data_IF_282206611241
#
_entry.id   IF_282206611241
#
_cell.length_a   1.000
_cell.length_b   1.000
_cell.length_c   1.000
_cell.angle_alpha   90.00
_cell.angle_beta   90.00
_cell.angle_gamma   90.00
#
_symmetry.space_group_name_H-M   'P 1'
#
loop_
_entity.id
_entity.type
_entity.pdbx_description
1 polymer ?
#
# COMPACT_ATOMS: atom_id res chain seq x y z
N UNK A 1 7.16 16.35 -35.39
CA UNK A 1 7.71 16.04 -34.59
C UNK A 1 8.97 16.92 -34.01
N UNK A 2 8.61 17.47 -32.77
CA UNK A 2 9.20 18.41 -32.09
C UNK A 2 10.95 17.80 -31.41
N UNK A 3 11.96 18.79 -31.52
CA UNK A 3 13.08 18.64 -31.13
C UNK A 3 12.91 18.52 -29.54
N UNK A 4 12.04 19.02 -28.36
CA UNK A 4 12.22 18.63 -27.35
C UNK A 4 11.74 17.40 -26.97
N UNK A 5 11.09 16.55 -28.31
CA UNK A 5 10.65 15.20 -27.86
C UNK A 5 12.34 14.06 -28.32
N UNK A 6 13.02 14.32 -29.07
CA UNK A 6 13.64 13.68 -29.32
C UNK A 6 15.11 13.73 -28.41
N UNK A 7 15.24 15.11 -27.98
CA UNK A 7 16.14 15.13 -26.56
C UNK A 7 15.58 14.95 -25.28
N UNK A 8 14.46 14.46 -25.21
CA UNK A 8 13.88 13.39 -23.91
C UNK A 8 14.28 12.04 -24.21
N UNK A 9 14.05 11.51 -25.45
CA UNK A 9 13.94 10.11 -25.53
C UNK A 9 15.40 9.87 -25.41
N UNK A 10 16.50 10.68 -26.02
CA UNK A 10 18.42 10.96 -26.16
C UNK A 10 18.83 10.31 -24.42
N UNK A 11 18.45 11.61 -24.00
CA UNK A 11 18.74 11.72 -21.90
C UNK A 11 18.33 10.36 -21.91
N UNK A 12 16.91 10.09 -21.90
CA UNK A 12 16.47 8.42 -21.35
C UNK A 12 17.58 7.17 -21.49
N UNK A 13 17.70 7.13 -22.88
CA UNK A 13 18.20 5.76 -23.29
C UNK A 13 19.76 6.21 -22.39
N UNK A 14 20.31 7.41 -22.56
CA UNK A 14 21.72 7.43 -22.05
C UNK A 14 21.48 7.29 -20.28
N UNK A 15 20.67 7.41 -19.82
CA UNK A 15 20.18 7.34 -18.09
C UNK A 15 20.50 6.01 -17.99
N UNK A 16 19.20 5.48 -18.92
CA UNK A 16 19.50 3.73 -18.77
C UNK A 16 20.92 2.90 -19.21
N UNK A 17 21.49 3.36 -19.89
CA UNK A 17 22.65 3.07 -20.18
C UNK A 17 23.82 2.66 -19.20
N UNK A 18 24.13 4.28 -18.84
CA UNK A 18 24.82 4.48 -17.31
C UNK A 18 24.44 3.75 -16.34
N UNK A 19 22.78 3.80 -15.91
CA UNK A 19 22.36 2.99 -14.97
C UNK A 19 22.89 1.44 -14.76
N UNK A 20 22.97 0.47 -16.50
CA UNK A 20 23.48 -0.56 -16.90
C UNK A 20 24.74 -1.05 -16.64
N UNK A 21 25.39 0.49 -16.86
CA UNK A 21 26.74 0.25 -16.59
C UNK A 21 27.27 0.39 -14.74
N UNK A 22 26.28 0.98 -14.52
CA UNK A 22 26.82 1.05 -12.94
C UNK A 22 26.00 -0.45 -11.90
N UNK A 23 24.83 -1.10 -12.54
CA UNK A 23 24.42 -1.92 -12.27
C UNK A 23 25.29 -3.39 -12.57
N UNK A 24 26.06 -3.26 -13.54
CA UNK A 24 27.44 -3.76 -13.42
C UNK A 24 28.50 -3.93 -12.76
N UNK A 25 28.85 -2.83 -12.65
CA UNK A 25 29.74 -2.34 -11.64
C UNK A 25 29.36 -2.73 -10.03
N UNK A 26 28.40 -2.37 -9.92
CA UNK A 26 27.74 -2.28 -8.90
C UNK A 26 26.34 -3.13 -8.35
N UNK A 27 26.17 -4.21 -8.74
CA UNK A 27 24.69 -4.78 -8.68
C UNK A 27 23.91 -4.68 -7.69
N UNK A 28 22.85 -4.49 -8.08
CA UNK A 28 21.90 -4.44 -6.47
C UNK A 28 21.91 -5.41 -6.03
N UNK A 29 21.80 -5.74 -4.30
CA UNK A 29 21.47 -6.09 -3.49
C UNK A 29 20.26 -6.48 -3.28
N UNK A 30 19.83 -7.66 -2.77
CA UNK A 30 18.60 -8.26 -2.12
C UNK A 30 18.49 -7.83 -0.75
N UNK A 31 17.13 -6.59 -0.82
CA UNK A 31 17.56 -6.01 0.83
C UNK A 31 17.10 -7.17 2.03
N UNK A 32 16.69 -8.17 1.94
CA UNK A 32 16.23 -9.03 2.65
C UNK A 32 17.44 -10.19 3.38
N UNK A 33 17.81 -10.47 1.99
CA UNK A 33 18.96 -11.47 2.14
C UNK A 33 20.25 -11.66 1.83
N UNK A 34 20.54 -9.95 1.11
CA UNK A 34 21.62 -10.17 0.45
C UNK A 34 22.63 -10.08 -0.89
N UNK A 35 21.79 -11.03 -1.57
CA UNK A 35 21.85 -11.44 -2.59
C UNK A 35 22.15 -10.16 -3.77
N UNK A 36 22.90 -10.93 -4.67
CA UNK A 36 23.35 -10.03 -5.71
C UNK A 36 22.13 -10.52 -6.48
N UNK A 37 21.91 -9.08 -7.62
CA UNK A 37 21.35 -8.81 -9.29
C UNK A 37 19.78 -7.92 -9.32
N UNK A 38 19.32 -8.05 -7.57
CA UNK A 38 18.04 -7.52 -7.28
C UNK A 38 17.59 -7.08 -6.14
N UNK A 39 16.43 -5.43 -6.04
CA UNK A 39 16.90 -5.01 -4.52
C UNK A 39 16.19 -6.47 -3.94
N UNK A 40 14.60 -7.27 -4.45
CA UNK A 40 14.01 -8.04 -3.87
C UNK A 40 13.93 -9.20 -4.79
N UNK A 41 14.49 -10.33 -4.14
CA UNK A 41 15.30 -11.17 -5.24
C UNK A 41 13.75 -12.37 -5.63
N UNK A 42 13.81 -13.08 -6.38
CA UNK A 42 12.37 -13.72 -6.15
C UNK A 42 12.66 -14.91 -5.49
N UNK A 43 13.93 -15.35 -5.16
CA UNK A 43 13.71 -16.34 -3.82
C UNK A 43 12.96 -15.97 -2.69
N UNK A 44 13.67 -14.69 -2.42
CA UNK A 44 12.53 -13.71 -0.83
C UNK A 44 11.19 -13.23 -1.45
N UNK A 45 11.01 -13.26 -2.64
CA UNK A 45 9.35 -12.72 -3.03
C UNK A 45 8.81 -14.10 -2.78
N UNK A 46 9.29 -15.61 -3.13
CA UNK A 46 8.55 -16.74 -3.15
C UNK A 46 8.54 -16.59 -1.57
N UNK A 47 9.02 -16.25 -0.90
CA UNK A 47 9.28 -16.40 0.82
C UNK A 47 7.99 -15.35 1.07
N UNK A 48 6.95 -14.81 0.51
CA UNK A 48 6.39 -13.69 1.03
C UNK A 48 4.93 -14.87 1.44
N UNK A 49 4.73 -15.52 2.02
CA UNK A 49 3.25 -15.87 2.55
C UNK A 49 2.08 -15.20 2.04
N UNK A 50 0.90 -15.51 1.07
CA UNK A 50 0.11 -14.94 0.94
C UNK A 50 -1.24 -14.69 2.06
N UNK A 51 -1.76 -13.66 2.44
CA UNK A 51 -3.04 -14.27 2.94
C UNK A 51 -3.99 -15.04 2.80
N UNK A 52 -4.65 -16.13 2.98
CA UNK A 52 -5.30 -17.07 2.61
C UNK A 52 -7.13 -16.87 3.30
N UNK A 53 -8.05 -17.14 2.61
CA UNK A 53 -9.24 -16.81 4.04
C UNK A 53 -8.96 -18.83 4.43
N UNK A 54 -9.77 -19.26 5.60
CA UNK A 54 -10.79 -18.05 6.30
C UNK A 54 -10.10 -16.40 7.03
N UNK A 55 -10.74 -15.43 6.51
CA UNK A 55 -10.29 -14.27 7.11
C UNK A 55 -11.88 -13.31 7.30
N UNK A 56 -11.50 -12.43 7.89
CA UNK A 56 -13.14 -11.31 8.62
C UNK A 56 -12.87 -10.71 7.03
N UNK A 57 -14.16 -10.75 6.89
CA UNK A 57 -14.74 -10.00 6.05
C UNK A 57 -14.50 -8.54 5.61
N UNK A 58 -14.47 -7.97 7.04
CA UNK A 58 -14.34 -6.23 6.92
C UNK A 58 -13.07 -5.81 6.97
N UNK A 59 -11.86 -6.41 7.96
CA UNK A 59 -10.85 -6.35 8.19
C UNK A 59 -9.47 -6.76 8.17
N UNK A 60 -10.03 -7.83 6.77
CA UNK A 60 -9.28 -8.71 6.51
C UNK A 60 -8.01 -9.91 7.03
N UNK A 61 -8.08 -10.07 8.43
CA UNK A 61 -7.95 -10.55 9.45
C UNK A 61 -7.97 -11.89 9.05
N UNK A 62 -7.37 -13.31 9.69
CA UNK A 62 -7.19 -14.29 10.03
C UNK A 62 -8.06 -14.36 10.84
N UNK A 63 -9.14 -15.82 10.52
CA UNK A 63 -10.02 -15.95 11.58
C UNK A 63 -10.89 -17.42 11.34
N UNK A 64 -10.94 -17.61 12.53
CA UNK A 64 -11.29 -19.48 12.17
C UNK A 64 -12.88 -19.26 11.69
N UNK A 65 -13.52 -18.59 11.85
CA UNK A 65 -14.84 -18.77 10.56
C UNK A 65 -15.02 -17.75 9.72
N UNK A 66 -14.08 -17.28 9.26
CA UNK A 66 -14.20 -16.33 8.08
C UNK A 66 -15.15 -14.62 8.06
N UNK A 67 -16.04 -15.06 9.13
CA UNK A 67 -17.06 -14.30 9.38
C UNK A 67 -16.67 -12.96 10.25
N UNK A 68 -17.38 -11.71 10.06
CA UNK A 68 -16.95 -10.61 10.90
C UNK A 68 -16.40 -10.84 12.24
N UNK A 69 -15.23 -10.46 12.56
CA UNK A 69 -14.73 -10.51 13.68
C UNK A 69 -15.00 -10.02 14.58
N UNK A 70 -14.88 -10.61 15.84
CA UNK A 70 -15.62 -10.06 17.22
C UNK A 70 -15.30 -8.11 17.56
N UNK A 71 -13.90 -7.78 16.97
CA UNK A 71 -13.96 -6.43 16.92
C UNK A 71 -14.67 -5.57 15.87
N UNK A 72 -14.79 -5.88 14.71
CA UNK A 72 -15.76 -5.51 13.70
C UNK A 72 -16.64 -5.33 13.87
N UNK A 73 -17.40 -6.20 14.57
CA UNK A 73 -18.79 -6.30 15.23
C UNK A 73 -19.13 -4.81 15.42
N UNK A 74 -18.45 -4.95 16.73
CA UNK A 74 -18.33 -3.47 17.60
C UNK A 74 -17.99 -2.19 17.23
N UNK A 75 -17.71 -2.78 15.79
CA UNK A 75 -16.78 -0.90 15.62
C UNK A 75 -17.44 -0.53 14.12
N UNK A 76 -18.38 0.86 13.80
CA UNK A 76 -18.84 1.06 13.18
C UNK A 76 -17.65 1.11 12.00
N UNK A 77 -17.57 1.09 10.66
CA UNK A 77 -16.38 1.71 9.57
C UNK A 77 -17.08 2.34 8.27
N UNK A 78 -16.53 3.36 7.83
CA UNK A 78 -16.63 4.01 6.74
C UNK A 78 -15.95 3.19 5.59
N UNK A 79 -15.17 1.83 5.42
CA UNK A 79 -14.61 0.88 4.71
C UNK A 79 -15.65 -0.48 4.77
N UNK A 80 -15.77 -0.59 3.38
CA UNK A 80 -16.64 -2.21 2.95
C UNK A 80 -16.05 -3.21 3.21
N UNK A 81 -14.52 -3.06 3.17
CA UNK A 81 -13.13 -4.01 3.60
C UNK A 81 -12.14 -3.77 3.37
N UNK A 82 -11.08 -4.36 4.02
CA UNK A 82 -9.88 -4.84 3.96
C UNK A 82 -9.37 -5.54 3.10
N UNK A 83 -8.42 -5.60 2.65
CA UNK A 83 -7.32 -6.87 1.60
C UNK A 83 -5.76 -6.43 2.03
N UNK A 84 -5.04 -7.67 2.52
CA UNK A 84 -3.75 -7.61 2.28
C UNK A 84 -3.07 -8.52 1.61
N UNK A 85 -1.82 -8.42 1.11
CA UNK A 85 -1.49 -9.11 0.28
C UNK A 85 -0.68 -10.98 1.27
N UNK A 86 -0.15 -10.34 2.45
CA UNK A 86 0.87 -10.44 3.62
C UNK A 86 0.79 -10.02 4.71
N UNK A 87 1.48 -10.91 5.64
CA UNK A 87 1.84 -10.64 7.22
C UNK A 87 3.10 -9.52 7.03
N UNK A 88 2.71 -8.67 8.00
CA UNK A 88 4.25 -8.13 8.13
C UNK A 88 5.15 -8.64 8.37
N UNK A 89 6.19 -9.58 8.30
CA UNK A 89 7.05 -10.89 8.12
C UNK A 89 8.05 -10.65 7.65
N UNK A 90 9.13 -10.98 7.83
CA UNK A 90 10.40 -11.02 7.03
C UNK A 90 9.86 -12.35 5.58
N UNK A 91 10.41 -12.02 4.69
CA UNK A 91 11.19 -11.17 4.24
C UNK A 91 10.62 -9.55 3.85
N UNK A 92 9.37 -9.66 3.62
CA UNK A 92 9.00 -8.54 3.25
C UNK A 92 8.93 -7.32 4.18
N UNK A 93 8.92 -7.31 5.33
CA UNK A 93 9.07 -6.19 6.39
C UNK A 93 10.14 -5.55 6.15
N UNK A 94 11.55 -5.80 5.63
CA UNK A 94 12.75 -5.48 5.08
C UNK A 94 12.67 -5.18 3.83
N UNK A 95 12.03 -5.74 2.96
CA UNK A 95 11.69 -4.15 1.49
C UNK A 95 10.69 -3.62 1.90
N UNK A 96 10.24 -3.68 2.95
CA UNK A 96 8.58 -2.30 2.90
C UNK A 96 9.96 -1.16 3.57
N UNK A 97 10.26 -1.88 4.43
CA UNK A 97 11.53 -0.95 5.66
C UNK A 97 12.54 0.02 4.50
N UNK A 98 13.23 -0.60 3.71
CA UNK A 98 13.86 -0.18 2.28
C UNK A 98 13.11 1.15 1.18
N UNK A 99 12.08 0.69 1.13
CA UNK A 99 10.86 1.03 0.42
C UNK A 99 10.47 2.65 1.29
N UNK A 100 10.22 2.29 2.34
CA UNK A 100 9.79 4.04 3.33
C UNK A 100 11.02 4.61 3.43
N UNK A 101 12.38 4.34 3.84
CA UNK A 101 13.44 4.71 4.14
C UNK A 101 14.77 5.08 4.14
N UNK A 102 15.05 4.15 2.69
CA UNK A 102 16.50 4.59 1.98
C UNK A 102 16.21 4.30 0.60
N UNK A 103 15.16 5.30 -0.02
CA UNK A 103 14.79 5.26 -1.52
C UNK A 103 14.93 4.72 -2.43
N UNK A 104 14.43 3.01 -1.46
CA UNK A 104 14.50 2.06 -2.87
C UNK A 104 12.96 2.15 -3.41
N UNK A 105 13.04 2.90 -4.32
CA UNK A 105 11.49 3.38 -5.54
C UNK A 105 11.50 2.11 -6.24
N UNK A 106 12.78 1.55 -6.38
CA UNK A 106 12.07 0.23 -7.76
C UNK A 106 11.65 -0.99 -6.50
N UNK A 107 11.46 -1.17 -5.68
CA UNK A 107 10.85 -2.15 -4.98
C UNK A 107 9.21 -2.02 -5.10
N UNK A 108 9.04 -0.50 -5.79
CA UNK A 108 7.20 -0.57 -6.03
C UNK A 108 6.80 -1.81 -7.40
N UNK A 109 7.75 -2.02 -8.11
CA UNK A 109 7.16 -2.91 -8.74
C UNK A 109 7.33 -4.35 -8.00
N UNK A 110 7.90 -5.04 -7.75
CA UNK A 110 7.81 -6.27 -6.91
C UNK A 110 6.78 -6.01 -5.86
N UNK A 111 6.97 -5.03 -5.16
CA UNK A 111 5.66 -4.95 -4.12
C UNK A 111 4.55 -5.18 -4.69
N UNK A 112 4.33 -4.30 -5.94
CA UNK A 112 2.82 -4.12 -6.27
C UNK A 112 2.62 -5.55 -6.91
N UNK A 113 3.26 -6.15 -7.77
CA UNK A 113 2.89 -7.84 -7.89
C UNK A 113 2.40 -8.43 -7.01
N UNK A 114 2.71 -8.21 -5.54
CA UNK A 114 2.24 -9.30 -4.29
C UNK A 114 0.57 -8.48 -3.81
N UNK A 115 0.50 -7.03 -4.50
CA UNK A 115 -0.70 -6.80 -4.62
C UNK A 115 -1.46 -7.27 -5.69
N UNK A 116 -1.08 -7.49 -6.67
CA UNK A 116 -1.67 -7.64 -7.79
C UNK A 116 -2.23 -9.15 -7.60
N UNK A 117 -1.19 -9.92 -6.84
CA UNK A 117 -1.66 -11.59 -6.60
C UNK A 117 -2.69 -11.69 -5.59
N UNK A 118 -3.09 -10.99 -4.76
CA UNK A 118 -3.94 -10.78 -3.47
C UNK A 118 -5.10 -10.29 -4.55
N UNK A 119 -5.36 -9.44 -5.50
CA UNK A 119 -6.04 -9.03 -6.38
C UNK A 119 -6.77 -10.06 -7.19
N UNK A 120 -6.06 -10.52 -7.35
CA UNK A 120 -6.21 -11.80 -8.52
C UNK A 120 -7.39 -13.14 -7.94
N UNK A 121 -6.60 -13.45 -6.09
CA UNK A 121 -7.18 -14.54 -5.37
C UNK A 121 -8.56 -14.10 -4.59
N UNK A 122 -8.52 -12.47 -4.70
CA UNK A 122 -9.26 -11.61 -4.15
C UNK A 122 -9.57 -10.24 -4.60
N UNK A 123 -10.55 -10.24 -5.49
CA UNK A 123 -11.16 -9.27 -5.96
C UNK A 123 -11.91 -8.42 -5.16
N UNK A 124 -11.56 -6.97 -5.56
CA UNK A 124 -12.36 -5.97 -4.84
C UNK A 124 -13.52 -5.09 -6.22
N UNK A 125 -14.40 -4.76 -5.48
CA UNK A 125 -15.38 -4.35 -6.57
C UNK A 125 -14.85 -3.13 -6.54
N UNK A 126 -13.81 -2.27 -7.25
CA UNK A 126 -13.11 -1.06 -7.51
C UNK A 126 -13.36 -0.92 -8.68
N UNK A 127 -13.39 0.67 -9.10
CA UNK A 127 -13.22 1.02 -10.28
C UNK A 127 -12.15 2.09 -10.36
N UNK A 128 -11.43 2.64 -9.35
CA UNK A 128 -10.71 3.25 -9.44
C UNK A 128 -9.87 3.17 -8.08
N UNK A 129 -8.20 2.92 -8.45
CA UNK A 129 -7.19 3.02 -7.32
C UNK A 129 -6.72 4.59 -6.82
N UNK A 130 -6.63 4.42 -5.41
CA UNK A 130 -6.74 5.96 -4.51
C UNK A 130 -5.53 5.38 -3.97
N UNK A 131 -4.30 6.34 -3.88
CA UNK A 131 -3.34 6.26 -2.71
C UNK A 131 -3.40 7.34 -1.63
N UNK A 132 -3.38 5.90 -0.73
CA UNK A 132 -3.64 7.06 0.61
C UNK A 132 -2.64 8.20 1.13
N UNK A 133 -2.53 9.38 1.16
CA UNK A 133 -1.88 10.75 1.03
C UNK A 133 -1.23 10.84 2.19
N UNK A 134 0.19 10.61 2.08
CA UNK A 134 1.49 11.24 2.78
C UNK A 134 1.36 12.57 3.12
N UNK A 135 1.75 12.97 4.88
CA UNK A 135 1.77 14.05 5.23
C UNK A 135 2.52 14.64 3.94
N UNK A 136 3.00 16.48 4.09
CA UNK A 136 3.50 17.01 3.12
C UNK A 136 5.45 16.71 3.85
N UNK A 137 5.16 17.21 5.15
CA UNK A 137 6.47 16.81 6.28
C UNK A 137 7.34 15.50 5.65
N UNK A 138 6.22 14.45 5.47
CA UNK A 138 6.54 13.11 5.32
C UNK A 138 7.35 12.90 3.97
N UNK A 139 6.46 13.68 3.10
CA UNK A 139 6.62 13.79 1.29
C UNK A 139 8.01 14.05 1.14
N UNK A 140 8.17 14.86 1.44
CA UNK A 140 9.76 15.67 2.03
C UNK A 140 10.91 14.95 2.25
N UNK A 141 10.53 14.03 3.39
CA UNK A 141 11.67 13.54 4.51
C UNK A 141 12.05 12.24 3.22
N UNK A 142 11.27 11.56 2.47
CA UNK A 142 10.70 10.57 2.22
C UNK A 142 11.40 10.93 0.70
N UNK A 143 11.15 12.15 0.02
CA UNK A 143 11.08 12.65 -1.63
C UNK A 143 10.13 11.77 -2.50
N UNK A 144 8.92 10.88 -1.64
CA UNK A 144 7.75 10.07 -2.40
C UNK A 144 6.80 9.95 -1.79
N UNK A 145 5.76 9.53 -1.95
CA UNK A 145 4.60 8.53 -1.58
C UNK A 145 4.64 7.18 -1.83
N UNK A 146 4.56 6.45 -1.33
CA UNK A 146 4.98 4.88 -1.40
C UNK A 146 3.74 4.36 -1.79
N UNK A 147 2.94 4.67 -1.00
CA UNK A 147 0.88 4.65 -1.57
C UNK A 147 0.80 5.07 -3.00
N UNK A 148 1.16 6.12 -3.29
CA UNK A 148 1.26 6.56 -5.01
C UNK A 148 2.29 5.70 -5.76
N UNK A 149 3.67 5.29 -5.72
CA UNK A 149 4.25 4.44 -6.27
C UNK A 149 3.91 2.88 -6.66
N UNK A 150 2.59 2.35 -5.64
CA UNK A 150 2.42 1.48 -5.06
C UNK A 150 1.55 1.12 -6.29
N UNK A 151 0.22 2.44 -6.23
CA UNK A 151 -0.96 2.82 -7.34
C UNK A 151 -0.64 2.27 -8.28
N UNK A 152 0.63 3.76 -8.97
CA UNK A 152 0.86 3.47 -10.13
C UNK A 152 1.10 2.30 -10.77
N UNK A 153 2.22 1.35 -10.42
CA UNK A 153 2.65 -0.15 -10.70
C UNK A 153 0.95 -0.67 -10.93
N UNK A 154 0.23 -1.25 -9.64
CA UNK A 154 -0.76 -1.77 -9.67
C UNK A 154 -2.06 -1.72 -11.19
N UNK A 155 -1.97 0.04 -10.98
CA UNK A 155 -2.70 0.48 -11.78
C UNK A 155 -2.27 0.19 -13.43
N UNK A 156 -1.31 0.47 -13.86
CA UNK A 156 -0.87 -0.53 -14.70
C UNK A 156 -1.29 -1.92 -15.10
N UNK A 157 -0.89 -3.00 -14.31
CA UNK A 157 -0.69 -4.20 -14.08
C UNK A 157 -2.17 -4.69 -14.09
N UNK A 158 -3.43 -3.78 -13.55
CA UNK A 158 -4.80 -4.16 -13.80
C UNK A 158 -5.45 -3.06 -15.09
N UNK A 159 -4.96 -2.56 -15.63
CA UNK A 159 -5.73 -1.85 -16.08
C UNK A 159 -6.69 -0.57 -15.53
N UNK A 160 -6.21 -0.64 -14.29
CA UNK A 160 -7.69 0.25 -13.73
C UNK A 160 -6.53 2.15 -13.45
N UNK A 161 -7.45 3.30 -13.85
CA UNK A 161 -7.33 4.46 -13.59
C UNK A 161 -6.74 4.53 -12.01
N UNK A 162 -5.91 5.38 -11.98
CA UNK A 162 -5.29 5.94 -11.24
C UNK A 162 -5.35 7.42 -10.37
N UNK A 163 -6.26 7.66 -9.18
CA UNK A 163 -6.46 9.10 -8.52
C UNK A 163 -5.57 9.47 -8.04
N UNK A 164 -4.30 10.42 -7.73
CA UNK A 164 -3.80 10.78 -6.23
C UNK A 164 -3.91 12.10 -5.62
N UNK A 165 -5.09 12.53 -6.20
CA UNK A 165 -5.11 14.52 -5.33
C UNK A 165 -6.82 14.00 -4.58
N UNK A 166 -7.48 12.96 -5.26
CA UNK A 166 -8.85 13.17 -4.66
C UNK A 166 -9.00 13.14 -3.25
N UNK A 167 -8.16 12.86 -2.00
CA UNK A 167 -7.97 12.77 -0.81
C UNK A 167 -6.31 14.06 -0.60
N UNK A 168 -6.77 14.51 0.41
CA UNK A 168 -5.87 15.37 1.00
C UNK A 168 -5.54 15.27 2.55
N UNK A 169 -3.92 15.14 2.63
CA UNK A 169 -3.98 15.53 4.24
C UNK A 169 -3.69 16.54 5.00
N UNK A 170 -4.80 16.93 5.56
CA UNK A 170 -5.10 18.35 6.11
C UNK A 170 -3.97 18.93 7.40
N UNK A 171 -3.77 17.76 8.27
CA UNK A 171 -3.27 18.08 9.18
C UNK A 171 -2.14 16.98 9.65
N UNK A 172 -1.05 17.59 10.02
CA UNK A 172 0.03 16.75 10.64
C UNK A 172 -0.82 16.03 11.82
N UNK A 173 -0.10 14.81 11.70
CA UNK A 173 -0.78 14.09 13.13
C UNK A 173 0.80 13.83 13.66
N UNK A 174 0.82 12.93 14.83
CA UNK A 174 2.43 12.51 15.25
C UNK A 174 2.48 10.91 15.06
N UNK A 175 3.81 10.88 14.80
CA UNK A 175 4.16 9.36 14.36
C UNK A 175 3.27 8.45 14.94
N UNK A 176 2.99 7.43 14.42
CA UNK A 176 1.87 6.33 14.59
C UNK A 176 2.69 4.89 15.55
N UNK A 177 3.99 5.23 15.70
CA UNK A 177 4.91 4.52 16.61
C UNK A 177 4.85 4.63 17.74
N UNK A 178 4.32 3.43 18.63
CA UNK A 178 4.72 3.75 20.32
C UNK A 178 3.13 4.49 20.14
N UNK A 179 2.29 4.54 19.98
CA UNK A 179 0.72 5.27 19.77
C UNK A 179 0.08 3.32 19.91
N UNK A 180 -1.13 3.36 21.12
CA UNK A 180 -1.96 2.72 21.36
C UNK A 180 -2.97 2.26 20.16
N UNK A 181 -4.01 1.92 19.84
CA UNK A 181 -4.97 1.68 19.03
C UNK A 181 -6.22 2.81 18.62
N UNK A 182 -6.11 2.93 20.02
CA UNK A 182 -7.17 4.13 20.25
C UNK A 182 -6.43 5.64 19.74
N UNK A 183 -5.40 5.70 20.33
CA UNK A 183 -4.30 7.34 20.33
C UNK A 183 -4.07 7.15 18.56
N UNK A 184 -4.12 5.90 17.73
CA UNK A 184 -3.79 6.14 16.29
C UNK A 184 -5.04 6.71 15.98
N UNK A 185 -6.42 5.91 16.29
CA UNK A 185 -8.01 6.82 15.79
C UNK A 185 -7.71 8.32 15.88
N UNK A 186 -8.19 8.58 17.19
CA UNK A 186 -7.70 9.87 17.40
C UNK A 186 -6.84 10.78 16.80
N UNK A 187 -5.59 10.33 16.53
CA UNK A 187 -4.24 11.01 15.90
C UNK A 187 -4.95 11.22 14.54
N UNK A 188 -5.70 10.63 13.68
CA UNK A 188 -5.85 10.85 12.41
C UNK A 188 -7.01 10.81 12.01
N UNK A 189 -8.07 11.36 12.80
CA UNK A 189 -9.66 11.74 13.28
C UNK A 189 -9.91 12.88 12.40
N UNK A 190 -10.58 13.36 11.15
CA UNK A 190 -10.62 14.51 10.68
C UNK A 190 -9.06 14.99 9.97
N UNK A 191 -8.11 14.19 9.75
CA UNK A 191 -6.76 14.66 9.32
C UNK A 191 -7.10 14.76 7.38
N UNK A 192 -8.30 14.09 7.14
CA UNK A 192 -7.93 14.25 5.40
C UNK A 192 -9.78 14.58 4.96
N UNK A 193 -9.52 14.76 3.87
CA UNK A 193 -10.52 15.31 2.92
C UNK A 193 -10.29 15.29 1.75
N UNK A 194 -11.62 15.64 0.94
CA UNK A 194 -11.69 14.92 0.02
C UNK A 194 -12.82 16.47 -0.73
N UNK A 195 -11.89 17.32 -1.51
CA UNK A 195 -12.34 18.41 -1.73
C UNK A 195 -13.43 18.14 -3.55
N UNK A 196 -12.92 16.82 -4.03
CA UNK A 196 -13.23 16.62 -5.36
C UNK A 196 -14.47 15.52 -5.37
N UNK A 197 -15.35 16.25 -6.29
CA UNK A 197 -16.48 15.23 -6.60
C UNK A 197 -17.06 14.40 -7.80
N UNK A 198 -15.21 14.13 -8.03
CA UNK A 198 -14.91 13.22 -9.24
C UNK A 198 -15.18 11.38 -8.57
N UNK A 199 -15.64 12.05 -7.46
CA UNK A 199 -15.68 10.41 -7.03
C UNK A 199 -16.90 9.89 -5.90
N UNK A 200 -17.84 10.92 -6.59
CA UNK A 200 -19.06 10.43 -6.68
C UNK A 200 -19.81 9.33 -6.75
N UNK A 201 -20.72 8.41 -6.47
CA UNK A 201 -20.81 7.07 -7.16
C UNK A 201 -19.41 5.80 -7.47
N UNK A 202 -18.53 6.65 -7.29
CA UNK A 202 -17.26 5.61 -7.57
C UNK A 202 -16.71 4.81 -6.44
N UNK A 203 -16.75 3.34 -6.95
CA UNK A 203 -16.06 2.50 -5.83
C UNK A 203 -14.80 2.72 -5.83
N UNK A 204 -13.84 3.21 -4.64
CA UNK A 204 -13.00 3.37 -4.72
C UNK A 204 -11.78 2.31 -3.77
N UNK A 205 -10.68 2.02 -4.53
CA UNK A 205 -9.45 1.58 -3.65
C UNK A 205 -8.77 2.31 -3.36
N UNK A 206 -8.59 2.27 -2.05
CA UNK A 206 -7.27 2.95 -1.06
C UNK A 206 -6.32 1.85 -1.58
N UNK A 207 -5.27 2.27 -1.86
CA UNK A 207 -3.89 1.46 -1.57
C UNK A 207 -3.07 2.23 -0.40
N UNK A 208 -2.38 1.16 0.44
CA UNK A 208 -1.14 1.72 1.70
C UNK A 208 -0.24 0.60 1.48
N UNK A 209 0.61 0.98 2.10
CA UNK A 209 1.99 -0.04 2.45
C UNK A 209 1.38 -1.36 3.33
N UNK A 210 1.28 -0.75 4.68
CA UNK A 210 0.57 -1.78 6.03
C UNK A 210 -0.58 -1.16 6.64
N UNK A 211 -1.37 -2.22 6.99
CA UNK A 211 -2.94 -2.11 7.55
C UNK A 211 -2.19 -2.58 9.09
N UNK A 212 -2.06 -1.64 9.92
CA UNK A 212 -1.84 -1.60 11.34
C UNK A 212 -2.82 -1.89 12.26
N UNK A 213 -3.95 -0.63 12.73
CA UNK A 213 -4.81 -0.88 12.86
C UNK A 213 -6.15 -0.71 12.32
N UNK A 214 -5.55 -0.09 10.80
CA UNK A 214 -6.32 0.50 9.38
C UNK A 214 -7.41 1.82 9.89
N UNK A 215 -6.55 2.81 10.94
CA UNK A 215 -7.03 4.07 11.29
C UNK A 215 -6.90 4.91 10.16
N UNK A 216 -5.86 4.75 9.50
CA UNK A 216 -5.73 5.84 8.36
C UNK A 216 -6.63 5.47 6.99
N UNK A 217 -6.65 4.33 6.78
CA UNK A 217 -7.31 3.67 6.14
C UNK A 217 -9.25 4.19 6.35
N UNK A 218 -9.52 3.72 7.27
CA UNK A 218 -10.89 4.74 8.12
C UNK A 218 -10.83 5.83 7.92
N UNK A 219 -9.94 7.28 8.30
CA UNK A 219 -10.12 8.02 8.16
C UNK A 219 -10.38 8.90 6.99
N UNK A 220 -9.24 8.20 5.33
CA UNK A 220 -9.43 8.41 4.50
C UNK A 220 -11.16 7.50 3.59
N UNK A 221 -11.10 6.62 4.20
CA UNK A 221 -12.44 6.16 3.91
C UNK A 221 -13.92 7.21 4.13
N UNK A 222 -13.68 7.42 5.65
CA UNK A 222 -14.58 8.56 5.92
C UNK A 222 -14.66 9.96 5.19
N UNK A 223 -13.93 10.81 4.92
CA UNK A 223 -13.71 11.60 4.01
C UNK A 223 -14.44 11.11 2.54
N UNK A 224 -13.81 10.09 1.66
CA UNK A 224 -14.64 9.93 0.69
C UNK A 224 -16.19 9.68 0.22
N UNK A 225 -16.57 8.92 2.07
CA UNK A 225 -17.77 8.76 2.05
C UNK A 225 -18.57 9.95 2.40
N UNK A 226 -18.20 10.75 3.33
CA UNK A 226 -18.93 12.23 3.51
C UNK A 226 -18.63 13.47 2.81
N UNK A 227 -17.24 13.90 1.96
CA UNK A 227 -17.05 14.69 1.43
C UNK A 227 -17.09 14.34 -0.22
N UNK A 228 -16.39 13.22 -0.35
CA UNK A 228 -16.15 12.39 -1.91
C UNK A 228 -17.80 12.06 -2.32
N UNK A 229 -18.65 11.89 -1.48
CA UNK A 229 -19.46 10.53 -1.67
C UNK A 229 -19.45 9.46 -2.40
N UNK A 230 -18.47 8.99 -2.06
CA UNK A 230 -17.57 7.75 -2.98
C UNK A 230 -19.45 6.71 -2.70
N UNK A 231 -19.55 5.49 -3.29
CA UNK A 231 -20.01 4.67 -3.47
C UNK A 231 -20.14 2.94 -2.42
N UNK A 232 -18.67 3.23 -3.13
CA UNK A 232 -17.82 2.03 -1.87
C UNK A 232 -16.45 2.56 -1.84
N UNK A 233 -16.29 1.93 -0.29
CA UNK A 233 -14.76 2.20 -0.29
C UNK A 233 -14.20 1.05 0.16
N UNK A 234 -12.64 0.36 -0.65
CA UNK A 234 -12.05 -0.81 -0.17
C UNK A 234 -10.79 -0.36 0.33
N UNK A 235 -9.97 -1.51 0.82
CA UNK A 235 -8.41 -1.00 1.01
C UNK A 235 -7.93 -2.07 0.45
N UNK A 236 -6.59 -1.75 -0.35
CA UNK A 236 -5.60 -3.04 -0.41
C UNK A 236 -4.43 -2.73 0.03
N UNK A 237 -3.56 -3.19 0.72
CA UNK A 237 -2.25 -3.27 1.65
C UNK A 237 -0.86 -4.15 1.03
N UNK A 238 -0.39 -3.67 1.35
CA UNK A 238 1.10 -4.95 0.77
C UNK A 238 1.01 -5.63 2.00
N UNK A 239 0.73 -5.50 3.28
CA UNK A 239 1.34 -6.34 4.65
C UNK A 239 -0.11 -5.63 5.75
N UNK A 240 -0.42 -6.39 6.59
CA UNK A 240 -1.65 -6.17 7.53
C UNK A 240 0.33 -6.60 8.56
N UNK A 241 -0.11 -5.79 9.72
CA UNK A 241 0.62 -6.06 10.58
C UNK A 241 0.08 -6.82 11.80
N UNK A 242 0.36 -8.02 12.79
CA UNK A 242 -0.71 -8.44 13.75
C UNK A 242 -0.53 -8.02 14.84
N UNK A 243 -1.98 -7.84 15.55
CA UNK A 243 -2.15 -7.55 17.01
C UNK A 243 -1.64 -7.72 17.99
N UNK A 244 -1.34 -7.61 19.07
CA UNK A 244 -1.88 -8.24 20.65
C UNK A 244 -2.89 -9.27 20.34
N UNK A 245 -2.34 -10.25 20.73
CA UNK A 245 -3.25 -11.03 20.88
C UNK A 245 -3.78 -12.09 19.54
N UNK A 246 -3.51 -12.09 18.41
CA UNK A 246 -3.50 -12.60 17.32
C UNK A 246 -2.47 -13.86 17.08
N UNK A 247 -3.30 -15.04 17.47
CA UNK A 247 -2.73 -16.32 17.37
C UNK A 247 -1.58 -16.51 16.15
N UNK A 248 -0.04 -17.22 16.82
CA UNK A 248 0.67 -17.26 15.41
C UNK A 248 0.40 -18.58 14.90
N UNK A 249 0.31 -18.42 13.50
CA UNK A 249 -0.16 -19.65 12.70
C UNK A 249 0.95 -20.88 13.07
N UNK A 250 0.24 -21.78 13.09
CA UNK A 250 1.38 -23.35 13.69
C UNK A 250 2.72 -23.19 12.20
N UNK A 251 3.42 -23.66 12.41
CA UNK A 251 4.80 -23.87 11.40
C UNK A 251 4.41 -24.52 10.27
N UNK A 252 3.76 -24.44 9.06
CA UNK A 252 3.74 -25.14 7.92
C UNK A 252 4.81 -25.80 8.04
N UNK A 253 4.46 -27.21 7.99
CA UNK A 253 5.57 -28.50 7.88
C UNK A 253 6.27 -28.91 6.36
#
# INVERSE_FOLDING_TARGET
MSLRSLITGVRSRLAALAQGALDLLFPPRCVACGRFGSLFCASCLAQVEPLLPPMCERCGRPTPSGSICSLCHRMPSALDGIRSAAMFEEPLRSAIHHFKYNNARELAAPLASLLQDCWQRLPLPGDVLLPVPLHERRRRERGYNQAALLARELGQLLDMPVIEEAVQRERQTLPQVGLSARERRENVAGAFHCPDAAMRGRRVVLIDDVCTTGATLEACAAALRQDGQAAAVWALTIAQARRLGDATPPPTS
#
